data_IF_659570947912
#
_entry.id   IF_659570947912
#
_cell.length_a   1.000
_cell.length_b   1.000
_cell.length_c   1.000
_cell.angle_alpha   90.00
_cell.angle_beta   90.00
_cell.angle_gamma   90.00
#
_symmetry.space_group_name_H-M   'P 1'
#
loop_
_entity.id
_entity.type
_entity.pdbx_description
1 polymer ?
#
# COMPACT_ATOMS: atom_id res chain seq x y z
N UNK A 1 7.54 7.26 25.04
CA UNK A 1 6.11 6.46 24.60
C UNK A 1 5.76 6.35 22.99
N UNK A 2 5.79 7.81 22.27
CA UNK A 2 5.60 7.46 20.92
C UNK A 2 6.25 6.25 20.17
N UNK A 3 7.71 6.01 20.34
CA UNK A 3 8.50 5.00 19.73
C UNK A 3 7.82 3.99 20.19
N UNK A 4 7.66 3.78 21.40
CA UNK A 4 6.98 2.39 21.79
C UNK A 4 5.40 1.69 20.94
N UNK A 5 4.76 2.52 21.44
CA UNK A 5 3.11 2.65 20.29
C UNK A 5 3.18 2.59 18.98
N UNK A 6 4.49 2.85 17.92
CA UNK A 6 5.06 2.57 16.84
C UNK A 6 5.26 1.09 16.32
N UNK A 7 6.54 1.14 17.39
CA UNK A 7 6.81 -0.43 17.39
C UNK A 7 5.85 -2.17 17.72
N UNK A 8 5.04 -1.12 18.54
CA UNK A 8 3.61 -1.88 18.59
C UNK A 8 2.86 -1.92 17.70
N UNK A 9 2.53 -0.81 16.91
CA UNK A 9 1.57 -0.68 15.67
C UNK A 9 1.76 -1.98 14.51
N UNK A 10 3.61 -2.46 14.22
CA UNK A 10 3.68 -2.55 13.52
C UNK A 10 3.87 -4.29 13.74
N UNK A 11 4.11 -4.53 15.03
CA UNK A 11 3.84 -5.89 15.88
C UNK A 11 2.36 -6.33 15.52
N UNK A 12 1.55 -5.52 15.84
CA UNK A 12 0.14 -5.91 15.47
C UNK A 12 0.06 -6.27 13.94
N UNK A 13 0.61 -5.90 12.86
CA UNK A 13 0.13 -5.56 11.16
C UNK A 13 0.73 -6.71 11.05
N UNK A 14 1.81 -7.73 11.19
CA UNK A 14 2.88 -8.76 11.16
C UNK A 14 2.24 -9.52 12.10
N UNK A 15 0.92 -9.37 13.15
CA UNK A 15 0.37 -10.61 13.57
C UNK A 15 -0.71 -10.58 12.27
N UNK A 16 -1.69 -10.01 12.20
CA UNK A 16 -2.85 -9.90 11.54
C UNK A 16 -2.72 -10.38 10.21
N UNK A 17 -1.51 -10.06 9.34
CA UNK A 17 -0.80 -10.94 8.43
C UNK A 17 -0.80 -12.19 8.65
N UNK A 18 0.41 -12.61 9.54
CA UNK A 18 0.25 -14.08 9.83
C UNK A 18 -1.16 -14.75 9.77
N UNK A 19 -2.17 -14.27 10.46
CA UNK A 19 -3.11 -14.72 10.98
C UNK A 19 -4.16 -14.91 10.03
N UNK A 20 -3.98 -13.61 8.64
CA UNK A 20 -4.79 -14.03 7.38
C UNK A 20 -4.30 -15.10 6.65
N UNK A 21 -2.91 -14.92 6.86
CA UNK A 21 -2.39 -16.03 5.72
C UNK A 21 -2.68 -17.60 6.31
N UNK A 22 -2.82 -17.83 7.84
CA UNK A 22 -2.84 -18.92 8.49
C UNK A 22 -4.38 -19.80 8.11
N UNK A 23 -5.25 -18.47 8.10
CA UNK A 23 -6.55 -18.42 7.87
C UNK A 23 -7.09 -18.84 6.46
N UNK A 24 -6.19 -18.54 5.42
CA UNK A 24 -6.37 -18.91 4.40
C UNK A 24 -5.52 -20.78 4.17
N UNK A 25 -4.53 -20.70 4.35
CA UNK A 25 -3.66 -21.72 4.18
C UNK A 25 -4.38 -22.87 4.66
N UNK A 26 -5.33 -22.79 5.71
CA UNK A 26 -5.35 -24.12 6.88
C UNK A 26 -6.46 -25.19 6.01
N UNK A 27 -6.85 -24.08 4.69
CA UNK A 27 -8.05 -25.11 3.84
C UNK A 27 -9.25 -25.20 4.40
N UNK A 28 -9.51 -25.51 5.28
CA UNK A 28 -10.87 -25.35 6.79
C UNK A 28 -11.59 -24.19 6.89
N UNK A 29 -11.36 -23.24 6.59
CA UNK A 29 -11.66 -21.80 6.87
C UNK A 29 -11.82 -21.10 5.93
N UNK A 30 -12.15 -21.99 4.78
CA UNK A 30 -12.11 -20.99 3.14
C UNK A 30 -13.22 -19.99 3.27
N UNK A 31 -14.55 -20.28 3.67
CA UNK A 31 -15.48 -19.24 3.94
C UNK A 31 -15.07 -17.99 4.43
N UNK A 32 -14.59 -18.60 5.56
CA UNK A 32 -14.28 -17.60 6.50
C UNK A 32 -13.32 -16.39 5.58
N UNK A 33 -12.02 -16.84 5.69
CA UNK A 33 -10.99 -16.43 4.44
C UNK A 33 -11.56 -15.52 3.25
N UNK A 34 -12.77 -16.31 3.26
CA UNK A 34 -13.45 -15.30 1.50
C UNK A 34 -14.35 -14.03 1.94
N UNK A 35 -15.12 -14.07 3.29
CA UNK A 35 -15.69 -13.22 4.03
C UNK A 35 -14.80 -12.54 4.43
N UNK A 36 -13.63 -12.10 4.62
CA UNK A 36 -12.84 -11.53 5.79
C UNK A 36 -12.18 -10.53 4.23
N UNK A 37 -12.09 -11.05 3.10
CA UNK A 37 -10.96 -10.95 1.98
C UNK A 37 -12.20 -9.57 1.07
N UNK A 38 -13.59 -10.02 1.27
CA UNK A 38 -15.01 -9.38 0.50
C UNK A 38 -15.69 -8.40 1.55
N UNK A 39 -16.55 -8.91 2.36
CA UNK A 39 -17.60 -8.04 3.15
C UNK A 39 -16.63 -7.35 4.15
N UNK A 40 -15.52 -8.07 5.07
CA UNK A 40 -14.92 -7.34 6.01
C UNK A 40 -13.92 -6.00 5.46
N UNK A 41 -13.58 -6.49 4.77
CA UNK A 41 -12.59 -5.56 3.64
C UNK A 41 -13.30 -4.34 2.89
N UNK A 42 -14.72 -4.29 2.69
CA UNK A 42 -15.64 -3.42 2.41
C UNK A 42 -16.00 -2.51 3.42
N UNK A 43 -16.80 -3.80 4.75
CA UNK A 43 -17.03 -2.79 5.73
C UNK A 43 -16.10 -2.25 6.53
N UNK A 44 -14.63 -2.35 6.78
CA UNK A 44 -13.95 -1.57 7.34
C UNK A 44 -13.13 -0.40 6.41
N UNK A 45 -13.53 -0.62 4.99
CA UNK A 45 -13.55 0.55 3.76
C UNK A 45 -14.46 1.59 4.21
N UNK A 46 -15.68 1.32 4.22
CA UNK A 46 -16.79 2.19 4.38
C UNK A 46 -16.67 2.66 6.21
N UNK A 47 -16.28 2.63 7.24
CA UNK A 47 -16.27 2.84 8.55
C UNK A 47 -14.96 3.88 8.27
N UNK A 48 -13.91 3.63 7.64
CA UNK A 48 -12.75 4.36 7.39
C UNK A 48 -12.86 5.55 6.64
N UNK A 49 -13.70 5.47 5.37
CA UNK A 49 -14.47 6.72 4.97
C UNK A 49 -15.11 7.69 5.90
N UNK A 50 -15.95 6.91 6.37
CA UNK A 50 -17.01 7.82 7.37
C UNK A 50 -16.20 8.40 8.66
N UNK A 51 -14.83 8.00 9.13
CA UNK A 51 -14.19 8.21 10.33
C UNK A 51 -13.45 9.09 9.50
N UNK A 52 -12.49 9.73 8.27
CA UNK A 52 -12.19 9.92 7.44
C UNK A 52 -12.97 11.70 7.33
N UNK A 53 -14.25 10.96 6.62
CA UNK A 53 -14.90 12.75 6.40
C UNK A 53 -15.26 13.24 7.82
N UNK A 54 -15.51 12.59 9.26
CA UNK A 54 -15.92 13.23 10.28
C UNK A 54 -14.29 13.88 10.41
N UNK A 55 -13.31 13.71 10.06
CA UNK A 55 -12.29 14.32 10.64
C UNK A 55 -11.74 15.62 9.53
N UNK A 56 -12.68 15.50 8.21
CA UNK A 56 -12.44 16.59 7.22
C UNK A 56 -13.42 17.89 7.68
N UNK A 57 -12.82 18.96 8.55
CA UNK A 57 -13.77 19.75 8.83
C UNK A 57 -13.35 21.02 7.57
N UNK A 58 -14.24 21.65 7.14
CA UNK A 58 -14.22 22.64 6.32
C UNK A 58 -13.14 23.62 6.49
N UNK A 59 -13.34 24.18 7.79
CA UNK A 59 -12.24 25.29 8.15
C UNK A 59 -11.13 25.15 8.09
N UNK A 60 -10.55 23.42 8.13
CA UNK A 60 -9.04 23.35 8.33
C UNK A 60 -8.65 22.78 7.25
N UNK A 61 -10.01 22.26 6.37
CA UNK A 61 -9.37 21.54 5.29
C UNK A 61 -8.95 22.89 3.56
N UNK A 62 -9.71 23.67 4.20
CA UNK A 62 -9.94 24.64 2.83
C UNK A 62 -8.83 26.18 3.61
N UNK A 63 -7.65 25.48 4.48
CA UNK A 63 -6.70 26.62 4.47
C UNK A 63 -5.89 26.39 3.16
N UNK A 64 -5.24 27.47 3.28
CA UNK A 64 -4.09 27.75 1.95
C UNK A 64 -3.00 26.54 1.89
N UNK A 65 -2.78 26.92 3.68
CA UNK A 65 -1.99 25.62 4.03
C UNK A 65 -2.29 24.11 3.57
N UNK A 66 -3.19 24.02 3.83
CA UNK A 66 -3.61 22.02 3.58
C UNK A 66 -3.60 21.94 1.96
N UNK A 67 -3.99 23.26 1.22
CA UNK A 67 -4.13 22.85 -0.38
C UNK A 67 -2.83 23.01 -0.74
N UNK A 68 -1.52 23.45 -0.62
CA UNK A 68 -0.15 23.53 -0.61
C UNK A 68 0.20 21.95 -0.07
N UNK A 69 -0.17 21.45 1.10
CA UNK A 69 0.45 19.88 1.38
C UNK A 69 -0.34 18.86 0.16
N UNK A 70 -1.90 19.37 0.23
CA UNK A 70 -2.39 18.66 -0.85
C UNK A 70 -1.87 18.50 -2.50
N UNK A 71 -1.77 19.53 -3.06
CA UNK A 71 -0.69 19.57 -4.01
C UNK A 71 0.71 19.14 -3.98
N UNK A 72 1.08 19.33 -3.18
CA UNK A 72 2.51 18.43 -3.15
C UNK A 72 2.86 17.01 -3.09
N UNK A 73 1.79 16.39 -2.73
CA UNK A 73 1.54 15.20 -2.14
C UNK A 73 0.69 14.62 -3.53
N UNK A 74 0.15 15.25 -3.99
CA UNK A 74 -0.29 14.92 -5.48
C UNK A 74 0.56 14.67 -6.51
N UNK A 75 1.68 15.46 -6.19
CA UNK A 75 2.95 15.85 -6.96
C UNK A 75 4.01 14.60 -6.47
N UNK A 76 4.23 14.49 -5.28
CA UNK A 76 5.03 12.99 -4.57
C UNK A 76 4.68 12.32 -4.99
N UNK A 77 2.73 11.94 -5.16
CA UNK A 77 2.85 10.67 -6.17
C UNK A 77 2.79 10.29 -7.39
N UNK A 78 2.72 11.43 -7.97
CA UNK A 78 3.14 11.18 -9.77
C UNK A 78 4.60 10.67 -9.41
N UNK A 79 5.63 11.49 -8.90
CA UNK A 79 6.89 11.24 -8.85
C UNK A 79 7.27 10.11 -8.16
N UNK A 80 6.42 9.19 -7.60
CA UNK A 80 6.77 8.16 -6.96
C UNK A 80 6.17 6.97 -7.58
N UNK A 81 5.42 7.11 -8.44
CA UNK A 81 4.56 6.37 -9.34
C UNK A 81 5.80 5.97 -10.46
N UNK A 82 6.14 7.25 -11.26
CA UNK A 82 7.41 7.12 -12.26
C UNK A 82 8.64 6.46 -11.79
N UNK A 83 9.39 6.97 -10.66
CA UNK A 83 10.07 6.76 -10.15
C UNK A 83 10.36 4.72 -9.63
N UNK A 84 9.13 4.76 -9.02
CA UNK A 84 8.91 3.09 -9.18
C UNK A 84 8.85 2.23 -10.42
N UNK A 85 8.50 2.66 -11.26
CA UNK A 85 8.46 2.23 -12.60
C UNK A 85 9.46 2.14 -13.21
N UNK A 86 10.09 3.26 -13.58
CA UNK A 86 11.70 3.35 -14.07
C UNK A 86 12.39 3.00 -13.30
N UNK A 87 12.57 2.17 -11.92
CA UNK A 87 13.26 1.72 -10.99
C UNK A 87 13.47 -0.05 -11.41
N UNK A 88 12.05 -0.39 -11.72
CA UNK A 88 12.01 -1.41 -11.90
C UNK A 88 12.29 -1.62 -13.40
N UNK A 89 11.82 -0.99 -14.46
CA UNK A 89 13.00 -0.85 -15.68
C UNK A 89 14.47 -0.98 -15.58
N UNK A 90 15.02 0.14 -14.76
CA UNK A 90 16.44 -0.63 -14.62
C UNK A 90 17.28 -1.24 -13.52
N UNK A 91 16.52 -2.49 -12.67
CA UNK A 91 16.15 -3.65 -12.66
C UNK A 91 16.24 -5.01 -13.23
N UNK A 92 15.22 -4.49 -14.55
CA UNK A 92 15.51 -5.60 -15.43
C UNK A 92 16.42 -5.35 -16.69
N UNK A 93 17.22 -4.57 -16.24
CA UNK A 93 18.52 -4.59 -17.51
C UNK A 93 19.62 -5.06 -16.95
N UNK A 94 19.27 -5.65 -15.09
CA UNK A 94 20.98 -6.06 -14.49
C UNK A 94 19.62 -7.78 -14.44
N UNK A 95 19.02 -8.18 -14.29
CA UNK A 95 18.01 -9.21 -14.16
C UNK A 95 17.73 -10.22 -15.24
N UNK A 96 18.18 -10.62 -15.10
CA UNK A 96 17.72 -12.27 -16.15
C UNK A 96 16.43 -12.75 -16.25
N UNK A 97 15.94 -12.57 -15.15
CA UNK A 97 14.17 -12.75 -14.89
C UNK A 97 13.63 -11.09 -15.27
N UNK A 98 13.05 -11.15 -16.02
CA UNK A 98 12.37 -9.79 -16.31
C UNK A 98 10.94 -9.48 -15.56
N UNK A 99 10.97 -8.73 -14.74
CA UNK A 99 9.78 -8.89 -14.22
C UNK A 99 8.60 -7.42 -14.97
N UNK A 100 7.36 -7.58 -14.98
CA UNK A 100 6.63 -6.27 -15.64
C UNK A 100 6.66 -5.14 -14.91
N UNK A 101 7.59 -3.72 -15.71
CA UNK A 101 7.78 -2.88 -14.80
C UNK A 101 6.57 -2.25 -13.80
N UNK A 102 5.32 -2.86 -14.34
CA UNK A 102 4.27 -1.87 -13.78
C UNK A 102 3.99 -2.48 -12.20
N UNK A 103 4.89 -3.59 -12.42
CA UNK A 103 4.87 -3.97 -10.51
C UNK A 103 5.44 -2.67 -9.76
N UNK A 104 6.74 -2.30 -10.11
CA UNK A 104 7.22 -1.12 -9.87
C UNK A 104 6.51 -0.12 -9.09
N UNK A 105 5.36 0.70 -10.01
CA UNK A 105 4.20 1.70 -9.87
C UNK A 105 3.22 1.01 -8.42
N UNK A 106 3.68 -0.24 -7.50
CA UNK A 106 2.44 -0.93 -6.69
C UNK A 106 3.31 -0.46 -5.26
N UNK A 107 4.74 -0.10 -5.13
CA UNK A 107 5.52 0.06 -4.36
C UNK A 107 4.74 1.29 -3.33
N UNK A 108 3.63 2.28 -4.19
CA UNK A 108 3.42 3.22 -2.77
C UNK A 108 2.39 2.02 -1.44
N UNK A 109 2.23 3.37 -0.56
CA UNK A 109 1.70 2.68 0.48
C UNK A 109 0.26 2.84 0.66
N UNK A 110 -0.23 2.76 -0.64
CA UNK A 110 -1.99 2.40 -0.93
C UNK A 110 -2.61 1.44 -0.85
N UNK A 111 -2.22 0.58 -0.01
CA UNK A 111 -2.50 -1.00 0.52
C UNK A 111 -4.18 -1.38 0.47
N UNK A 112 -4.51 -2.06 -0.02
CA UNK A 112 -4.38 -3.04 -1.56
C UNK A 112 -4.52 -2.51 -3.11
N UNK A 113 -4.99 -0.85 -2.67
CA UNK A 113 -5.86 -0.67 -3.75
C UNK A 113 -4.95 -0.52 -5.31
N UNK A 114 -3.64 -0.10 -5.29
CA UNK A 114 -2.39 0.14 -6.53
C UNK A 114 -2.45 -1.42 -6.89
N UNK A 115 -2.29 -2.61 -6.12
CA UNK A 115 -2.11 -3.82 -6.64
C UNK A 115 -3.44 -4.23 -7.23
N UNK A 116 -4.70 -4.13 -7.11
CA UNK A 116 -5.87 -4.13 -7.89
C UNK A 116 -5.76 -3.27 -9.29
N UNK A 117 -5.66 -2.36 -8.90
CA UNK A 117 -5.12 -1.37 -10.57
C UNK A 117 -4.55 -2.45 -11.39
N UNK A 118 -3.17 -2.18 -10.85
CA UNK A 118 -2.06 -3.13 -11.95
C UNK A 118 -2.75 -4.07 -12.15
N UNK A 119 -3.43 -4.93 -11.85
CA UNK A 119 -4.04 -6.11 -11.79
C UNK A 119 -4.87 -6.47 -13.11
N UNK A 120 -5.38 -5.32 -12.48
CA UNK A 120 -6.59 -4.34 -13.61
C UNK A 120 -6.04 -4.12 -15.34
N UNK A 121 -5.26 -3.38 -15.15
CA UNK A 121 -4.48 -2.69 -16.47
C UNK A 121 -3.52 -4.50 -17.03
N UNK A 122 -2.58 -5.05 -16.34
CA UNK A 122 -2.34 -5.61 -16.66
C UNK A 122 -2.97 -7.01 -17.11
N UNK A 123 -4.43 -7.16 -16.54
CA UNK A 123 -5.16 -7.90 -17.52
C UNK A 123 -5.48 -7.44 -19.16
N UNK A 124 -6.25 -6.14 -18.76
CA UNK A 124 -6.81 -5.59 -19.86
C UNK A 124 -5.76 -5.44 -21.11
N UNK A 125 -4.33 -5.48 -20.37
CA UNK A 125 -3.71 -5.44 -21.94
C UNK A 125 -3.08 -7.09 -22.65
N UNK A 126 -3.19 -7.98 -21.40
CA UNK A 126 -2.57 -9.26 -22.04
C UNK A 126 -3.35 -9.79 -20.62
N UNK A 127 -4.90 -11.01 -21.08
CA UNK A 127 -5.37 -11.51 -19.95
C UNK A 127 -4.61 -12.64 -19.89
N UNK A 128 -3.25 -13.04 -20.12
CA UNK A 128 -2.94 -14.19 -18.96
C UNK A 128 -1.71 -13.68 -18.31
N UNK A 129 -1.28 -12.16 -18.22
CA UNK A 129 -0.58 -11.62 -17.48
C UNK A 129 -1.48 -10.93 -15.75
N UNK A 130 -1.24 -12.00 -15.01
CA UNK A 130 -1.77 -11.83 -13.76
C UNK A 130 -0.29 -11.50 -12.95
N UNK A 131 -0.82 -9.78 -12.50
CA UNK A 131 0.67 -9.06 -11.56
C UNK A 131 0.10 -8.93 -10.40
N UNK A 132 -1.18 -9.55 -9.74
CA UNK A 132 -1.44 -9.06 -8.32
C UNK A 132 -0.61 -9.73 -7.23
N UNK A 133 -0.03 -10.96 -7.02
CA UNK A 133 0.45 -11.32 -6.10
C UNK A 133 1.83 -10.75 -6.21
N UNK A 134 2.34 -10.61 -7.89
CA UNK A 134 4.08 -9.28 -7.28
C UNK A 134 3.82 -7.87 -6.68
N UNK A 135 2.57 -7.56 -7.26
CA UNK A 135 1.95 -6.10 -6.63
C UNK A 135 1.55 -5.85 -5.26
N UNK A 136 1.34 -6.84 -4.84
CA UNK A 136 1.47 -7.46 -3.68
C UNK A 136 2.70 -7.43 -2.88
N UNK A 137 3.45 -7.96 -2.86
CA UNK A 137 4.61 -8.16 -2.50
C UNK A 137 5.57 -7.10 -2.70
N UNK A 138 5.84 -5.75 -3.99
CA UNK A 138 6.04 -4.66 -3.99
C UNK A 138 5.21 -3.82 -2.68
N UNK A 139 3.98 -3.98 -2.83
CA UNK A 139 3.06 -2.78 -2.30
C UNK A 139 4.30 -3.09 -0.82
N UNK A 140 3.84 -4.56 -0.19
CA UNK A 140 4.42 -4.58 1.25
C UNK A 140 5.72 -4.37 1.80
N UNK A 141 6.60 -4.47 0.84
CA UNK A 141 7.78 -4.37 0.89
C UNK A 141 8.21 -2.46 1.16
N UNK A 142 7.16 -1.91 0.09
CA UNK A 142 7.20 -0.21 -0.09
C UNK A 142 6.73 0.31 1.68
N UNK A 143 6.00 -0.54 1.94
CA UNK A 143 5.21 -0.38 3.59
C UNK A 143 6.37 -0.08 4.58
N UNK A 144 7.40 -1.42 4.66
CA UNK A 144 8.19 -1.50 5.24
C UNK A 144 9.57 -0.59 5.57
N UNK A 145 9.84 -0.29 3.91
CA UNK A 145 10.53 0.49 3.36
C UNK A 145 10.23 2.53 3.81
N UNK A 146 8.91 2.59 3.96
CA UNK A 146 8.13 3.87 4.08
C UNK A 146 9.14 3.91 5.81
N UNK A 147 8.56 2.99 6.38
CA UNK A 147 8.46 2.88 8.38
C UNK A 147 9.95 3.03 8.59
N UNK A 148 10.36 2.55 7.91
CA UNK A 148 12.04 2.70 8.16
C UNK A 148 12.53 4.03 7.58
N UNK A 149 12.39 4.34 6.75
CA UNK A 149 12.45 5.51 5.95
C UNK A 149 12.08 6.93 7.04
N UNK A 150 10.49 6.82 7.76
CA UNK A 150 10.04 7.47 8.02
C UNK A 150 10.99 7.65 9.82
N UNK A 151 11.57 6.72 10.01
CA UNK A 151 12.32 6.34 11.10
C UNK A 151 13.84 7.42 11.44
N UNK A 152 13.95 6.96 10.66
CA UNK A 152 15.09 7.99 9.97
C UNK A 152 15.16 8.79 9.91
N UNK A 153 14.20 9.96 9.02
CA UNK A 153 14.13 11.06 9.13
C UNK A 153 13.80 11.73 10.42
N UNK A 154 12.76 11.16 11.08
CA UNK A 154 12.56 11.47 12.57
C UNK A 154 13.62 11.32 13.36
N UNK A 155 14.58 10.40 13.22
CA UNK A 155 15.94 10.26 14.16
C UNK A 155 17.05 11.29 14.08
N UNK A 156 16.89 12.16 12.55
CA UNK A 156 17.53 13.34 12.28
C UNK A 156 17.09 14.49 12.85
N UNK A 157 16.18 14.72 13.32
CA UNK A 157 15.26 15.58 13.55
C UNK A 157 14.68 15.81 14.96
N UNK A 158 14.75 14.60 15.96
CA UNK A 158 15.30 14.45 17.85
C UNK A 158 16.01 14.69 17.66
#
# INVERSE_FOLDING_TARGET
>A
DRLRSRGLGDVYKRQFLMFGNLIRECGCLNSLSETAQTTLANLITLVLGITISFSMKADQFVSLQTLMIMGLGLFAFIFDSIGGVMFAKFLNLFSKNKVNPMVGAAGISAFPMSARVIEKMGIAEDKTNHLLMHAIGANVSGQVASAVAGGIVLGFFM
#
